data_IF_215678985646
#
_entry.id   IF_215678985646
#
_cell.length_a   1.000
_cell.length_b   1.000
_cell.length_c   1.000
_cell.angle_alpha   90.00
_cell.angle_beta   90.00
_cell.angle_gamma   90.00
#
_symmetry.space_group_name_H-M   'P 1'
#
loop_
_entity.id
_entity.type
_entity.pdbx_description
1 polymer ?
#
# COMPACT_ATOMS: atom_id res chain seq x y z
N UNK A 1 13.97 -3.76 -5.72
CA UNK A 1 12.73 -3.88 -6.16
C UNK A 1 12.65 -5.53 -6.18
N UNK A 2 11.76 -6.33 -5.95
CA UNK A 2 11.29 -7.54 -6.24
C UNK A 2 11.70 -7.96 -7.63
N UNK A 3 11.47 -8.92 -7.99
CA UNK A 3 11.12 -9.79 -9.58
C UNK A 3 9.64 -9.38 -10.04
N UNK A 4 9.09 -8.54 -10.85
CA UNK A 4 7.72 -8.13 -11.40
C UNK A 4 7.27 -6.98 -10.05
N UNK A 5 7.72 -6.53 -9.28
CA UNK A 5 6.99 -5.45 -8.70
C UNK A 5 7.53 -4.08 -9.58
N UNK A 6 6.48 -3.30 -10.02
CA UNK A 6 6.68 -2.49 -10.88
C UNK A 6 6.40 -0.92 -10.24
N UNK A 7 6.19 -0.73 -8.98
CA UNK A 7 5.97 0.27 -8.24
C UNK A 7 6.56 0.68 -6.56
N UNK A 8 6.95 1.31 -6.10
CA UNK A 8 7.01 1.44 -4.73
C UNK A 8 5.58 1.73 -4.03
N UNK A 9 5.63 0.27 -3.44
CA UNK A 9 4.09 0.33 -2.71
C UNK A 9 4.29 0.94 -0.78
N UNK A 10 3.32 1.98 -0.76
CA UNK A 10 3.38 2.61 0.67
C UNK A 10 1.94 2.35 1.22
N UNK A 11 2.13 2.48 2.61
CA UNK A 11 1.06 2.56 3.75
C UNK A 11 0.97 3.64 4.71
N UNK A 12 0.30 4.34 4.48
CA UNK A 12 -0.10 5.52 5.72
C UNK A 12 -1.19 4.82 6.56
N UNK A 13 -0.45 5.53 8.07
CA UNK A 13 -1.69 5.31 8.71
C UNK A 13 -1.17 5.37 10.27
N UNK A 14 -1.66 6.00 11.30
CA UNK A 14 -1.13 6.45 12.77
C UNK A 14 -0.84 5.95 13.44
N UNK A 15 -0.22 4.97 13.26
CA UNK A 15 0.30 3.49 14.33
C UNK A 15 0.79 2.25 13.39
N UNK A 16 2.45 2.62 13.54
CA UNK A 16 3.10 1.04 12.72
C UNK A 16 2.82 -0.01 13.20
N UNK A 17 2.08 -0.18 14.43
CA UNK A 17 1.81 -1.87 14.45
C UNK A 17 0.51 -2.15 14.17
N UNK A 18 -0.40 -0.86 14.07
CA UNK A 18 -1.29 -1.38 13.70
C UNK A 18 -1.17 -1.80 11.81
N UNK A 19 -0.14 -0.77 11.50
CA UNK A 19 -0.02 -0.94 9.82
C UNK A 19 0.55 -2.57 9.26
N UNK A 20 1.79 -2.92 10.08
CA UNK A 20 2.08 -4.40 10.59
C UNK A 20 0.77 -5.42 9.83
N UNK A 21 0.01 -5.56 11.22
CA UNK A 21 -1.31 -5.80 11.57
C UNK A 21 -2.25 -6.25 9.98
N UNK A 22 -1.77 -4.97 9.52
CA UNK A 22 -2.72 -4.84 8.12
C UNK A 22 -3.30 -6.01 7.44
N UNK A 23 -4.48 -6.56 7.06
CA UNK A 23 -4.63 -8.12 6.13
C UNK A 23 -3.85 -7.64 4.67
N UNK A 24 -3.61 -6.44 3.97
CA UNK A 24 -3.40 -6.01 2.94
C UNK A 24 -1.47 -6.21 2.84
N UNK A 25 -1.15 -6.24 3.37
CA UNK A 25 0.14 -6.59 3.56
C UNK A 25 0.49 -8.29 3.31
N UNK A 26 -0.54 -9.12 3.77
CA UNK A 26 -0.57 -10.36 3.42
C UNK A 26 -0.59 -10.64 1.94
N UNK A 27 -1.36 -9.91 1.34
CA UNK A 27 -1.42 -10.37 -0.19
C UNK A 27 0.04 -9.81 -1.13
N UNK A 28 0.58 -8.57 -0.56
CA UNK A 28 2.01 -8.12 -0.57
C UNK A 28 2.83 -9.41 -0.89
N UNK A 29 2.76 -9.75 0.78
CA UNK A 29 3.97 -10.94 0.98
C UNK A 29 3.88 -12.08 0.27
N UNK A 30 2.91 -12.72 0.32
CA UNK A 30 2.09 -13.94 -1.39
C UNK A 30 2.81 -13.21 -2.59
N UNK A 31 2.57 -12.47 -3.12
CA UNK A 31 3.90 -12.07 -3.97
C UNK A 31 4.97 -11.73 -3.74
N UNK A 32 5.55 -11.72 -3.05
CA UNK A 32 6.78 -11.04 -2.35
C UNK A 32 7.35 -9.35 -2.52
N UNK A 33 6.08 -8.91 -2.66
CA UNK A 33 6.71 -7.07 -2.92
C UNK A 33 6.90 -6.92 -2.20
N UNK A 34 7.66 -6.10 -1.57
CA UNK A 34 7.88 -5.10 0.08
C UNK A 34 7.47 -3.84 -0.19
N UNK A 35 6.76 -3.27 0.96
CA UNK A 35 5.73 -2.20 1.20
C UNK A 35 6.44 -1.18 2.47
N UNK A 36 6.50 0.31 2.07
CA UNK A 36 6.75 0.67 2.93
C UNK A 36 5.45 0.68 3.83
N UNK A 37 5.88 1.34 5.16
CA UNK A 37 4.90 1.79 5.88
C UNK A 37 5.12 2.69 6.72
N UNK A 38 4.40 3.78 6.68
CA UNK A 38 4.34 5.51 7.06
C UNK A 38 3.84 5.73 8.19
N UNK A 39 4.31 5.86 9.01
CA UNK A 39 3.20 6.05 10.52
C UNK A 39 3.42 7.66 10.88
N UNK A 40 3.99 8.20 10.36
CA UNK A 40 4.34 10.04 10.99
C UNK A 40 3.53 10.96 9.89
N UNK A 41 2.75 11.66 11.06
CA UNK A 41 1.41 12.77 10.43
C UNK A 41 1.86 13.13 9.24
N UNK A 42 3.34 13.57 8.90
CA UNK A 42 3.73 14.48 8.20
C UNK A 42 3.40 13.91 6.65
N UNK A 43 3.67 12.14 6.80
CA UNK A 43 3.60 11.12 5.77
C UNK A 43 2.37 11.55 4.90
N UNK A 44 0.92 11.70 5.21
CA UNK A 44 -0.04 11.82 4.82
C UNK A 44 -0.08 12.78 4.20
N UNK A 45 0.65 14.30 4.29
CA UNK A 45 0.74 15.64 3.29
C UNK A 45 1.57 15.25 2.22
N UNK A 46 2.36 14.45 2.55
CA UNK A 46 4.07 14.21 1.68
C UNK A 46 4.01 13.67 0.63
N UNK A 47 3.11 12.15 0.81
CA UNK A 47 3.58 11.38 -0.15
C UNK A 47 2.38 11.61 -1.20
N UNK A 48 0.99 11.89 -0.85
CA UNK A 48 0.10 12.22 -1.99
C UNK A 48 1.17 13.11 -3.03
N UNK A 49 2.10 14.07 -2.73
CA UNK A 49 3.03 14.91 -3.71
C UNK A 49 3.92 14.43 -4.24
N UNK A 50 4.16 12.88 -3.76
CA UNK A 50 5.32 12.11 -4.34
C UNK A 50 5.20 10.99 -5.65
N UNK A 51 5.65 11.56 -6.71
CA UNK A 51 4.74 10.77 -8.01
C UNK A 51 5.91 9.35 -7.79
N UNK A 52 7.22 10.11 -8.12
CA UNK A 52 8.11 8.66 -8.54
C UNK A 52 9.66 8.74 -7.91
N UNK A 53 10.09 7.90 -7.87
CA UNK A 53 11.44 7.82 -7.41
C UNK A 53 12.56 6.89 -8.12
N UNK A 54 13.48 7.38 -8.59
CA UNK A 54 14.26 6.93 -9.58
C UNK A 54 13.55 6.43 -10.93
N UNK A 55 13.22 6.76 -11.82
CA UNK A 55 11.69 6.59 -12.72
C UNK A 55 10.98 5.04 -11.98
N UNK A 56 10.34 4.96 -10.84
CA UNK A 56 9.99 3.83 -10.32
C UNK A 56 8.85 4.87 -9.72
N UNK A 57 7.29 4.91 -9.70
CA UNK A 57 6.28 5.19 -9.59
C UNK A 57 6.23 4.77 -7.91
N UNK A 58 5.54 5.31 -7.10
CA UNK A 58 4.68 5.53 -6.05
C UNK A 58 3.42 5.38 -5.89
N UNK A 59 3.00 3.93 -5.00
CA UNK A 59 1.79 3.82 -5.55
C UNK A 59 1.22 3.49 -3.62
N UNK A 60 0.14 4.20 -3.44
CA UNK A 60 -0.90 4.04 -2.11
C UNK A 60 -1.07 2.01 -2.49
N UNK A 61 -0.58 1.27 -1.47
CA UNK A 61 -1.02 -0.07 -1.45
C UNK A 61 -2.47 -0.21 -1.26
N UNK A 62 -3.12 0.53 -0.34
CA UNK A 62 -4.47 0.67 -0.26
C UNK A 62 -5.43 1.13 -1.74
N UNK A 63 -4.76 1.83 -2.22
CA UNK A 63 -5.45 2.10 -3.28
C UNK A 63 -6.21 0.99 -4.60
N UNK A 64 -6.99 1.23 -5.51
CA UNK A 64 -8.23 0.70 -6.01
C UNK A 64 -6.93 -0.37 -7.07
N UNK A 65 -5.91 0.80 -7.39
CA UNK A 65 -5.34 0.47 -8.64
C UNK A 65 -3.71 -0.57 -8.59
N UNK A 66 -3.50 -0.35 -7.09
CA UNK A 66 -2.41 -0.90 -6.87
C UNK A 66 -2.99 -2.32 -6.39
N UNK A 67 -4.12 -2.81 -5.87
CA UNK A 67 -4.71 -3.95 -5.69
C UNK A 67 -4.90 -4.48 -7.20
N UNK A 68 -5.24 -4.42 -8.03
CA UNK A 68 -5.58 -4.79 -9.33
C UNK A 68 -4.32 -5.35 -9.70
N UNK A 69 -3.21 -4.64 -9.83
CA UNK A 69 -1.54 -4.82 -10.18
C UNK A 69 -1.49 -6.24 -9.47
N UNK A 70 -2.49 -6.28 -8.07
CA UNK A 70 -1.80 -7.56 -7.24
C UNK A 70 -3.00 -8.89 -8.07
N UNK A 71 -3.49 -8.48 -9.16
CA UNK A 71 -5.17 -9.52 -9.27
C UNK A 71 -5.34 -9.57 -8.26
N UNK A 72 -5.94 -8.79 -7.42
CA UNK A 72 -7.28 -8.59 -6.78
C UNK A 72 -8.56 -8.33 -7.62
N UNK A 73 -8.99 -9.04 -8.51
CA UNK A 73 -9.93 -8.36 -9.08
C UNK A 73 -11.38 -8.00 -8.73
N UNK A 74 -11.81 -8.19 -7.62
CA UNK A 74 -12.39 -7.59 -6.66
C UNK A 74 -12.46 -7.77 -5.35
N UNK A 75 -12.14 -6.33 -4.52
CA UNK A 75 -12.22 -6.56 -3.06
C UNK A 75 -13.90 -6.20 -2.80
N UNK A 76 -14.27 -7.44 -2.37
CA UNK A 76 -15.60 -7.69 -1.65
C UNK A 76 -15.81 -6.39 -0.70
N UNK A 77 -17.09 -5.33 -0.94
CA UNK A 77 -17.24 -4.38 -0.04
C UNK A 77 -17.34 -4.59 1.19
N UNK A 78 -16.98 -5.32 2.20
CA UNK A 78 -16.43 -5.67 3.14
C UNK A 78 -14.78 -5.65 3.83
N UNK A 79 -14.27 -5.65 2.87
CA UNK A 79 -12.37 -5.19 2.77
C UNK A 79 -12.38 -3.92 2.52
N UNK A 80 -13.08 -3.43 1.59
CA UNK A 80 -13.14 -1.43 2.00
C UNK A 80 -13.53 -1.36 2.87
N UNK A 81 -14.34 -1.60 3.11
CA UNK A 81 -14.92 -1.02 5.10
C UNK A 81 -13.74 -1.10 6.02
N UNK A 82 -13.24 -2.08 5.97
CA UNK A 82 -12.20 -2.61 7.07
C UNK A 82 -11.06 -1.08 6.69
N UNK A 83 -10.55 -0.64 5.75
CA UNK A 83 -9.87 0.15 5.47
C UNK A 83 -10.47 1.84 5.60
N UNK A 84 -11.50 1.59 6.26
CA UNK A 84 -12.17 3.35 5.82
C UNK A 84 -11.62 3.88 7.43
N UNK A 85 -11.32 3.04 8.15
CA UNK A 85 -11.45 3.65 9.54
C UNK A 85 -9.31 3.74 9.88
N UNK A 86 -8.79 3.39 8.55
CA UNK A 86 -7.27 2.93 8.86
C UNK A 86 -6.91 4.41 8.55
#
# INVERSE_FOLDING_TARGET
LKENQKSIYYLLGENLDLLKASPILEKYAQKGYDVLLLSDEIDAFVMPGVNEYDKTPFRDASHSESLKELGLEEINDEVKDQFKDL
#
